data_IF_953748237592
#
_entry.id   IF_953748237592
#
_cell.length_a   1.000
_cell.length_b   1.000
_cell.length_c   1.000
_cell.angle_alpha   90.00
_cell.angle_beta   90.00
_cell.angle_gamma   90.00
#
_symmetry.space_group_name_H-M   'P 1'
#
loop_
_entity.id
_entity.type
_entity.pdbx_description
1 polymer ?
#
# COMPACT_ATOMS: atom_id res chain seq x y z
N UNK A 1 9.95 -6.80 18.03
CA UNK A 1 10.78 -7.16 16.74
C UNK A 1 10.38 -6.50 15.85
N UNK A 2 11.11 -5.23 15.25
CA UNK A 2 10.88 -4.60 14.69
C UNK A 2 10.69 -5.74 12.84
N UNK A 3 9.19 -5.26 11.88
CA UNK A 3 9.61 -6.14 10.90
C UNK A 3 10.88 -6.18 9.80
N UNK A 4 10.96 -7.20 9.08
CA UNK A 4 11.52 -7.03 7.60
C UNK A 4 11.47 -5.38 7.06
N UNK A 5 12.79 -4.91 7.25
CA UNK A 5 12.29 -3.46 6.92
C UNK A 5 12.10 -3.43 4.97
N UNK A 6 12.16 -4.51 4.40
CA UNK A 6 11.57 -4.81 2.83
C UNK A 6 11.32 -6.57 2.77
N UNK A 7 9.85 -6.12 3.53
CA UNK A 7 8.88 -7.90 3.32
C UNK A 7 8.90 -8.39 1.63
N UNK A 8 9.14 -7.29 0.87
CA UNK A 8 8.65 -7.14 -1.12
C UNK A 8 9.76 -7.98 -1.54
N UNK A 9 10.62 -8.70 -1.34
CA UNK A 9 11.64 -9.24 -2.59
C UNK A 9 11.86 -10.82 -2.42
N UNK A 10 12.50 -11.19 -3.38
CA UNK A 10 12.58 -12.95 -3.56
C UNK A 10 11.58 -13.11 -4.27
N UNK A 11 10.36 -14.35 -3.85
CA UNK A 11 9.38 -14.92 -3.99
C UNK A 11 8.07 -13.65 -3.99
N UNK A 12 8.09 -13.26 -2.61
CA UNK A 12 7.07 -11.96 -2.68
C UNK A 12 7.03 -10.85 -4.02
N UNK A 13 8.45 -10.62 -4.32
CA UNK A 13 8.22 -9.82 -5.40
C UNK A 13 8.01 -10.37 -6.79
N UNK A 14 8.92 -11.27 -7.12
CA UNK A 14 8.86 -11.87 -8.60
C UNK A 14 7.54 -12.45 -8.53
N UNK A 15 6.53 -12.88 -7.49
CA UNK A 15 5.28 -13.53 -7.74
C UNK A 15 4.00 -12.73 -7.43
N UNK A 16 4.23 -11.14 -7.36
CA UNK A 16 3.49 -10.17 -6.70
C UNK A 16 2.37 -9.80 -7.53
N UNK A 17 2.82 -9.72 -8.88
CA UNK A 17 2.01 -9.14 -10.17
C UNK A 17 0.92 -10.32 -10.77
N UNK A 18 0.96 -11.84 -10.14
CA UNK A 18 0.48 -13.10 -9.91
C UNK A 18 -0.84 -13.26 -9.41
N UNK A 19 0.01 -12.52 -8.13
CA UNK A 19 -0.72 -12.83 -6.84
C UNK A 19 -2.33 -11.59 -6.91
N UNK A 20 -1.58 -10.13 -7.30
CA UNK A 20 -2.05 -8.88 -7.60
C UNK A 20 -2.54 -8.42 -8.64
N UNK A 21 -3.32 -9.51 -9.58
CA UNK A 21 -3.20 -8.52 -11.01
C UNK A 21 -4.06 -6.97 -10.85
N UNK A 22 -3.73 -6.34 -11.30
CA UNK A 22 -4.45 -4.89 -11.60
C UNK A 22 -5.69 -4.75 -10.92
N UNK A 23 -6.54 -5.29 -11.48
CA UNK A 23 -7.74 -4.96 -10.83
C UNK A 23 -8.32 -5.72 -9.81
N UNK A 24 -7.08 -6.22 -8.82
CA UNK A 24 -7.49 -7.59 -7.67
C UNK A 24 -8.34 -6.16 -6.44
N UNK A 25 -7.97 -5.06 -6.12
CA UNK A 25 -8.64 -4.30 -5.86
C UNK A 25 -9.27 -3.08 -5.79
N UNK A 26 -10.16 -2.67 -7.07
CA UNK A 26 -10.85 -1.86 -7.41
C UNK A 26 -11.13 -0.56 -7.17
N UNK A 27 -9.37 -0.10 -6.82
CA UNK A 27 -8.67 1.39 -6.79
C UNK A 27 -8.48 2.50 -7.91
N UNK A 28 -8.46 1.90 -9.11
CA UNK A 28 -8.07 1.81 -9.92
C UNK A 28 -8.10 3.28 -10.32
N UNK A 29 -9.98 3.11 -10.93
CA UNK A 29 -10.74 4.12 -11.32
C UNK A 29 -10.59 5.61 -10.08
N UNK A 30 -10.95 4.86 -8.93
CA UNK A 30 -10.82 5.84 -8.03
C UNK A 30 -9.25 7.06 -7.64
N UNK A 31 -8.00 6.58 -7.68
CA UNK A 31 -7.01 7.32 -8.06
C UNK A 31 -6.67 7.87 -9.56
N UNK A 32 -7.21 7.04 -10.21
CA UNK A 32 -7.62 7.98 -11.51
C UNK A 32 -8.32 9.15 -11.51
N UNK A 33 -9.45 9.12 -11.19
CA UNK A 33 -10.42 10.58 -10.98
C UNK A 33 -9.28 11.50 -9.80
N UNK A 34 -8.96 10.73 -8.96
CA UNK A 34 -8.02 11.69 -7.40
C UNK A 34 -7.24 12.35 -9.01
N UNK A 35 -6.31 12.29 -9.81
CA UNK A 35 -5.16 12.54 -10.39
C UNK A 35 -5.92 13.96 -11.32
N UNK A 36 -6.81 13.39 -11.98
CA UNK A 36 -7.01 14.21 -13.31
C UNK A 36 -7.87 15.52 -12.69
N UNK A 37 -8.61 15.06 -11.46
CA UNK A 37 -9.43 16.57 -10.46
C UNK A 37 -8.36 17.37 -10.37
N UNK A 38 -7.64 17.91 -10.94
CA UNK A 38 -6.82 18.29 -10.10
C UNK A 38 -4.81 18.17 -9.19
N UNK A 39 -4.76 16.60 -9.10
CA UNK A 39 -3.95 15.61 -8.93
C UNK A 39 -2.78 15.95 -9.38
N UNK A 40 -2.53 16.37 -10.52
CA UNK A 40 -0.84 16.65 -11.54
C UNK A 40 -0.58 17.56 -10.79
N UNK A 41 1.12 17.61 -10.57
CA UNK A 41 1.76 16.19 -10.17
C UNK A 41 1.71 15.65 -9.20
N UNK A 42 1.34 14.25 -9.54
CA UNK A 42 1.11 13.24 -8.20
C UNK A 42 1.80 12.28 -7.81
N UNK A 43 1.90 11.73 -6.64
CA UNK A 43 2.74 10.70 -5.97
C UNK A 43 2.47 9.79 -5.27
N UNK A 44 2.70 8.10 -6.24
CA UNK A 44 2.51 7.78 -6.04
C UNK A 44 3.76 6.76 -4.74
N UNK A 45 3.00 6.33 -3.35
CA UNK A 45 3.92 5.88 -2.19
C UNK A 45 3.50 4.73 -1.93
N UNK A 46 4.73 3.33 -1.90
CA UNK A 46 4.17 2.02 -2.28
C UNK A 46 4.15 1.72 -3.79
N UNK A 47 5.23 1.96 -4.53
CA UNK A 47 4.64 2.00 -5.91
C UNK A 47 4.79 0.58 -6.47
N UNK A 48 5.32 -0.28 -5.83
CA UNK A 48 5.77 -1.40 -5.64
C UNK A 48 6.24 -2.02 -6.96
N UNK A 49 5.75 -2.90 -7.90
CA UNK A 49 5.92 -3.36 -9.48
C UNK A 49 5.32 -2.51 -10.53
N UNK A 50 4.58 -1.02 -9.47
CA UNK A 50 4.23 -0.02 -10.85
C UNK A 50 2.39 -0.51 -10.92
N UNK A 51 1.51 -1.33 -10.41
CA UNK A 51 0.48 -1.82 -10.78
C UNK A 51 -1.06 -0.58 -10.79
N UNK A 52 -0.68 0.20 -10.31
CA UNK A 52 -1.75 1.84 -11.06
C UNK A 52 -0.23 2.42 -11.33
N UNK A 53 0.82 3.11 -11.10
CA UNK A 53 1.41 3.78 -11.83
C UNK A 53 1.69 3.91 -13.44
N UNK A 54 2.27 2.69 -13.84
CA UNK A 54 2.23 1.92 -14.88
C UNK A 54 0.70 2.43 -15.70
N UNK A 55 -0.03 2.00 -15.59
CA UNK A 55 -1.40 2.62 -16.09
C UNK A 55 -1.52 3.92 -16.12
N UNK A 56 -1.44 4.56 -15.20
CA UNK A 56 -1.32 6.29 -15.38
C UNK A 56 -0.45 6.94 -16.04
N UNK A 57 0.95 6.55 -16.35
CA UNK A 57 1.85 7.24 -16.83
C UNK A 57 1.27 6.81 -18.62
N UNK A 58 0.68 5.77 -18.90
CA UNK A 58 0.22 5.01 -20.21
C UNK A 58 -0.59 5.98 -20.68
N UNK A 59 -1.48 6.44 -19.57
CA UNK A 59 -2.64 7.43 -20.26
C UNK A 59 -1.89 8.69 -20.04
N UNK A 60 -0.83 9.27 -20.17
CA UNK A 60 -0.23 11.07 -19.89
C UNK A 60 -0.11 11.19 -18.63
N UNK A 61 -0.29 10.93 -17.77
CA UNK A 61 -0.80 11.56 -16.73
C UNK A 61 0.67 11.70 -15.70
N UNK A 62 0.62 12.99 -15.55
CA UNK A 62 2.18 13.45 -14.41
C UNK A 62 2.40 13.12 -13.13
N UNK A 63 2.64 11.95 -12.99
CA UNK A 63 3.12 10.77 -12.08
C UNK A 63 4.49 10.26 -11.34
N UNK A 64 5.04 10.48 -10.79
CA UNK A 64 6.14 9.33 -9.83
C UNK A 64 5.94 8.56 -8.74
N UNK A 65 6.79 7.51 -8.85
CA UNK A 65 6.33 6.20 -7.57
C UNK A 65 7.85 6.68 -6.82
N UNK A 66 7.43 6.00 -5.52
CA UNK A 66 8.25 5.63 -4.45
C UNK A 66 8.18 4.56 -3.57
N UNK A 67 8.99 3.65 -4.11
CA UNK A 67 8.99 2.30 -2.95
C UNK A 67 10.13 1.86 -1.87
N UNK A 68 10.28 1.51 -0.71
CA UNK A 68 11.74 0.55 -0.40
C UNK A 68 12.48 -0.34 -1.20
N UNK A 69 11.52 -1.46 -1.70
CA UNK A 69 12.00 -2.59 -1.94
C UNK A 69 12.69 -1.96 -3.62
N UNK A 70 13.83 -2.31 -3.82
CA UNK A 70 14.46 -2.35 -5.38
C UNK A 70 14.26 -3.44 -6.48
N UNK A 71 13.99 -4.93 -5.65
CA UNK A 71 13.48 -5.46 -6.73
C UNK A 71 12.09 -5.06 -7.23
N UNK A 72 10.98 -4.73 -6.17
CA UNK A 72 9.65 -4.41 -6.61
C UNK A 72 10.19 -3.14 -8.21
N UNK A 73 10.91 -2.62 -7.54
CA UNK A 73 10.72 -0.77 -8.45
C UNK A 73 11.91 -1.80 -9.86
N UNK A 74 12.71 -2.48 -9.71
CA UNK A 74 13.16 -2.84 -11.06
C UNK A 74 12.18 -4.21 -12.04
N UNK A 75 11.26 -4.67 -11.35
CA UNK A 75 10.05 -5.26 -12.16
C UNK A 75 8.89 -3.87 -12.78
N UNK A 76 9.09 -3.14 -12.42
CA UNK A 76 8.43 -1.75 -12.75
C UNK A 76 8.89 -1.22 -13.29
N UNK A 77 10.40 -0.88 -13.53
CA UNK A 77 11.18 -0.29 -14.52
C UNK A 77 11.20 -1.47 -15.56
N UNK A 78 11.20 -2.76 -15.69
CA UNK A 78 11.63 -3.79 -16.90
C UNK A 78 9.99 -3.32 -17.34
N UNK A 79 8.99 -3.49 -16.41
CA UNK A 79 7.49 -3.41 -17.36
C UNK A 79 7.73 -2.28 -17.90
N UNK A 80 7.67 -1.08 -17.72
CA UNK A 80 7.95 0.22 -17.78
C UNK A 80 8.43 0.11 -19.41
N UNK A 81 9.60 -0.60 -19.79
CA UNK A 81 10.34 -0.17 -20.83
C UNK A 81 10.05 -1.34 -21.77
N UNK A 82 8.93 -2.33 -21.23
CA UNK A 82 8.10 -3.60 -22.29
C UNK A 82 6.75 -2.40 -22.79
N UNK A 83 6.61 -1.45 -22.57
CA UNK A 83 5.52 -0.81 -22.22
C UNK A 83 5.84 0.88 -23.44
N UNK A 84 6.79 0.84 -23.96
CA UNK A 84 8.02 2.05 -24.19
C UNK A 84 7.39 2.89 -23.41
N UNK A 85 7.38 3.49 -21.75
CA UNK A 85 6.99 4.07 -21.11
C UNK A 85 8.39 4.69 -20.19
N UNK A 86 8.01 5.95 -20.21
CA UNK A 86 9.10 6.94 -19.29
C UNK A 86 8.55 6.87 -18.26
N UNK A 87 8.89 6.51 -16.64
CA UNK A 87 9.07 6.68 -16.03
C UNK A 87 9.72 7.32 -14.85
N UNK A 88 9.50 8.13 -13.66
CA UNK A 88 10.40 8.50 -12.27
C UNK A 88 10.03 7.44 -11.17
N UNK A 89 11.12 6.72 -10.85
CA UNK A 89 10.25 5.68 -9.65
C UNK A 89 12.04 5.85 -8.82
N UNK A 90 11.56 6.36 -7.14
CA UNK A 90 12.82 6.45 -6.47
C UNK A 90 12.64 5.32 -5.24
N UNK A 91 13.87 4.61 -4.83
CA UNK A 91 14.17 4.00 -3.73
C UNK A 91 14.24 4.89 -2.32
N UNK A 92 12.62 4.95 -1.74
CA UNK A 92 13.15 6.22 -0.73
C UNK A 92 12.09 5.21 0.83
N UNK A 93 12.87 5.28 1.56
CA UNK A 93 11.38 4.91 2.77
C UNK A 93 10.10 6.47 2.87
N UNK A 94 9.34 6.26 3.06
CA UNK A 94 8.42 7.06 3.04
C UNK A 94 8.14 8.17 4.07
N UNK A 95 8.86 7.83 5.17
CA UNK A 95 9.10 8.50 6.57
C UNK A 95 10.57 9.31 6.28
N UNK A 96 11.05 9.39 4.87
CA UNK A 96 11.95 10.34 5.07
C UNK A 96 12.41 10.44 3.34
N UNK A 97 11.37 11.16 2.80
CA UNK A 97 11.27 11.13 1.27
C UNK A 97 12.45 12.25 1.01
N UNK A 98 13.26 12.44 0.31
CA UNK A 98 14.37 13.41 -0.11
C UNK A 98 13.60 13.56 -1.98
N UNK A 99 12.79 13.99 -2.27
CA UNK A 99 11.79 14.63 -3.49
C UNK A 99 12.62 15.95 -4.18
N UNK A 100 13.14 16.41 -5.01
CA UNK A 100 13.60 17.57 -6.23
C UNK A 100 12.12 18.36 -6.27
N UNK A 101 10.84 17.42 -6.07
CA UNK A 101 10.07 18.02 -6.72
C UNK A 101 8.75 17.98 -5.66
N UNK A 102 7.65 18.97 -5.53
CA UNK A 102 6.17 18.55 -4.75
C UNK A 102 5.42 18.46 -5.65
N UNK A 103 4.62 17.42 -5.03
CA UNK A 103 3.26 17.29 -5.73
C UNK A 103 2.03 18.03 -5.13
N UNK A 104 0.65 17.98 -5.99
CA UNK A 104 -0.87 18.20 -5.94
C UNK A 104 -1.29 16.94 -5.42
N UNK A 105 -0.78 15.92 -5.08
CA UNK A 105 -1.43 14.49 -4.59
C UNK A 105 -0.23 13.84 -4.93
N UNK A 106 -0.52 13.43 -3.32
CA UNK A 106 0.41 11.82 -2.50
C UNK A 106 -0.72 10.77 -2.60
N UNK A 107 -0.48 9.69 -2.56
CA UNK A 107 -1.45 8.38 -2.44
C UNK A 107 -0.80 7.53 -2.00
N UNK A 108 -1.12 6.64 -1.09
CA UNK A 108 -0.41 5.74 -0.75
C UNK A 108 -1.56 4.21 -0.67
N UNK A 109 -1.52 3.23 -1.72
CA UNK A 109 -2.64 2.72 -1.69
C UNK A 109 -2.36 1.58 -1.25
N UNK A 110 -3.17 0.81 -1.63
CA UNK A 110 -3.73 -0.90 -0.81
C UNK A 110 -2.61 -1.18 0.73
N UNK A 111 -2.88 -0.13 1.55
CA UNK A 111 -3.11 -0.06 3.08
C UNK A 111 -1.15 -0.20 3.31
N UNK A 112 -0.46 0.54 2.48
CA UNK A 112 0.82 0.31 2.61
C UNK A 112 1.53 1.08 3.74
N UNK A 113 0.78 2.48 4.09
CA UNK A 113 0.82 2.75 4.96
C UNK A 113 0.71 1.95 6.42
N UNK A 114 0.06 1.22 6.58
CA UNK A 114 -0.21 0.70 7.93
C UNK A 114 1.06 -0.50 8.06
N UNK A 115 1.82 -0.72 7.39
CA UNK A 115 3.36 -0.79 7.53
C UNK A 115 4.24 -0.30 8.30
N UNK A 116 3.78 1.09 8.42
CA UNK A 116 4.64 1.40 9.75
C UNK A 116 3.61 0.85 10.88
N UNK A 117 4.58 -0.04 11.80
CA UNK A 117 4.30 -0.30 13.12
C UNK A 117 4.53 0.46 14.18
N UNK A 118 5.99 1.96 14.24
CA UNK A 118 6.44 2.64 14.62
C UNK A 118 5.62 4.01 14.88
N UNK A 119 4.97 4.84 16.07
CA UNK A 119 4.64 5.76 16.18
C UNK A 119 5.34 7.19 15.57
N UNK A 120 7.03 6.97 15.32
CA UNK A 120 7.86 7.92 15.21
C UNK A 120 8.30 8.13 14.19
N UNK A 121 8.07 6.31 13.24
CA UNK A 121 7.77 6.52 11.59
C UNK A 121 6.69 6.75 11.06
N UNK A 122 5.84 6.79 11.66
CA UNK A 122 4.33 6.93 11.44
C UNK A 122 4.44 9.05 11.32
N UNK A 123 4.49 9.25 12.34
CA UNK A 123 4.79 10.98 12.44
C UNK A 123 5.42 11.47 11.27
N UNK A 124 7.07 10.64 10.96
CA UNK A 124 7.81 10.87 10.46
C UNK A 124 7.54 10.82 8.80
N UNK A 125 6.28 10.05 8.44
CA UNK A 125 6.29 9.46 7.08
C UNK A 125 5.24 10.86 6.51
N UNK A 126 4.23 11.47 7.73
CA UNK A 126 3.03 12.40 7.60
C UNK A 126 4.15 13.59 7.25
N UNK A 127 4.80 13.78 8.43
CA UNK A 127 5.72 14.85 8.23
C UNK A 127 6.64 14.97 6.46
N UNK A 128 6.90 14.02 6.48
CA UNK A 128 7.78 13.95 4.79
C UNK A 128 6.78 14.17 3.92
N UNK A 129 5.31 13.85 3.85
CA UNK A 129 4.30 14.06 2.48
C UNK A 129 4.11 15.76 2.87
N UNK A 130 3.83 15.98 4.01
CA UNK A 130 3.65 16.98 4.25
C UNK A 130 4.94 18.68 3.20
N UNK A 131 6.00 17.93 3.47
CA UNK A 131 7.16 18.60 3.24
C UNK A 131 6.58 18.36 1.61
N UNK A 132 6.91 17.70 0.57
CA UNK A 132 6.38 17.25 -0.10
C UNK A 132 4.87 17.67 -0.78
N UNK A 133 4.25 17.77 -0.60
CA UNK A 133 2.88 18.07 -1.03
C UNK A 133 3.12 19.88 -1.48
N UNK A 134 2.65 20.09 -2.34
CA UNK A 134 1.95 21.75 -2.65
C UNK A 134 1.37 22.04 -1.71
N UNK A 135 1.12 23.83 -1.62
CA UNK A 135 0.34 24.24 -0.52
C UNK A 135 -1.37 24.15 -0.85
N UNK A 136 -2.16 23.53 -0.25
CA UNK A 136 -3.33 23.35 -0.67
C UNK A 136 -3.31 21.83 -1.31
N UNK A 137 -2.11 20.90 -1.40
CA UNK A 137 -2.08 19.82 -2.21
C UNK A 137 -2.65 18.54 -1.13
N UNK A 138 -3.16 17.35 -1.71
CA UNK A 138 -3.92 16.35 -1.01
C UNK A 138 -3.33 15.17 -1.27
N UNK A 139 -3.02 14.49 0.47
CA UNK A 139 -2.98 13.49 0.62
C UNK A 139 -4.21 12.13 1.27
N UNK A 140 -3.96 11.08 0.07
CA UNK A 140 -5.04 10.36 0.14
C UNK A 140 -4.45 9.32 0.71
N UNK A 141 -4.70 8.61 1.98
CA UNK A 141 -4.48 7.36 3.00
C UNK A 141 -5.75 6.11 2.61
N UNK A 142 -5.63 5.28 2.15
CA UNK A 142 -6.38 4.11 2.48
C UNK A 142 -6.00 3.50 3.59
N UNK A 143 -6.75 2.97 4.64
CA UNK A 143 -6.65 2.21 5.34
C UNK A 143 -8.11 1.00 5.99
N UNK A 144 -7.61 -0.35 6.45
CA UNK A 144 -8.18 -1.07 6.89
C UNK A 144 -8.00 -0.68 8.36
N UNK A 145 -9.54 -1.14 8.86
CA UNK A 145 -9.81 -1.55 10.18
C UNK A 145 -10.21 -2.68 10.84
N UNK A 146 -9.51 -3.58 11.16
CA UNK A 146 -10.09 -4.88 11.58
C UNK A 146 -10.93 -5.17 12.66
N UNK A 147 -12.42 -5.16 12.40
CA UNK A 147 -13.27 -5.39 13.75
C UNK A 147 -12.55 -6.89 14.27
N UNK A 148 -12.86 -6.64 15.82
CA UNK A 148 -12.27 -8.21 16.64
C UNK A 148 -13.83 -9.04 16.57
N UNK A 149 -15.37 -8.59 15.94
CA UNK A 149 -16.00 -9.27 16.26
C UNK A 149 -16.06 -10.07 14.72
N UNK A 150 -15.14 -9.28 13.74
CA UNK A 150 -15.34 -10.02 11.99
C UNK A 150 -13.76 -10.86 11.64
N UNK A 151 -12.53 -10.39 13.18
CA UNK A 151 -11.25 -11.80 13.04
C UNK A 151 -11.27 -12.47 14.16
N UNK A 152 -12.55 -12.08 15.21
CA UNK A 152 -13.06 -12.94 16.33
C UNK A 152 -13.32 -14.28 15.77
N UNK A 153 -14.46 -14.27 14.64
CA UNK A 153 -15.21 -15.24 14.03
C UNK A 153 -14.33 -16.37 13.20
N UNK A 154 -12.74 -15.33 12.89
CA UNK A 154 -12.24 -16.46 12.09
C UNK A 154 -10.64 -16.28 12.33
N UNK A 155 -10.22 -16.00 13.34
CA UNK A 155 -8.52 -16.30 13.65
C UNK A 155 -8.49 -17.89 13.62
N UNK A 156 -7.50 -17.76 12.36
CA UNK A 156 -6.24 -18.75 12.44
C UNK A 156 -6.23 -19.14 13.79
N UNK A 157 -6.06 -20.58 14.76
CA UNK A 157 -5.57 -20.91 16.06
C UNK A 157 -4.17 -20.35 15.64
N UNK A 158 -3.66 -19.92 16.53
CA UNK A 158 -2.23 -20.01 16.58
C UNK A 158 -1.17 -20.71 15.99
N UNK A 159 -0.50 -20.08 15.30
CA UNK A 159 0.02 -21.41 14.51
C UNK A 159 -0.58 -21.96 13.27
N UNK A 160 -2.05 -21.83 13.10
CA UNK A 160 -2.56 -22.17 11.54
C UNK A 160 -2.16 -21.40 10.80
N UNK A 161 -1.58 -22.06 9.46
CA UNK A 161 -1.56 -21.68 8.10
C UNK A 161 -3.02 -21.10 7.36
N UNK A 162 -3.23 -20.46 6.57
CA UNK A 162 -4.23 -19.91 6.10
C UNK A 162 -4.13 -19.57 4.74
N UNK A 163 -4.40 -20.50 3.60
CA UNK A 163 -4.22 -19.59 2.37
C UNK A 163 -5.62 -18.48 1.87
N UNK A 164 -4.40 -17.31 1.70
CA UNK A 164 -4.87 -16.14 1.52
C UNK A 164 -4.70 -16.04 -0.30
N UNK A 165 -4.01 -16.34 -0.98
CA UNK A 165 -4.25 -16.21 -2.73
C UNK A 165 -3.22 -16.84 -3.28
N UNK A 166 -3.82 -18.00 -4.34
CA UNK A 166 -3.36 -18.43 -5.33
C UNK A 166 -3.97 -18.22 -6.80
N UNK A 167 -2.83 -18.51 -7.65
CA UNK A 167 -3.03 -18.44 -9.03
C UNK A 167 -2.28 -19.76 -9.35
N UNK A 168 -2.99 -19.92 -10.86
CA UNK A 168 -2.26 -21.05 -11.75
C UNK A 168 -1.68 -20.44 -13.06
N UNK A 169 -0.16 -20.24 -13.26
CA UNK A 169 0.12 -19.89 -14.57
C UNK A 169 -0.45 -20.85 -15.67
N UNK A 170 -0.28 -20.38 -16.90
CA UNK A 170 -0.27 -21.21 -18.21
C UNK A 170 0.70 -22.69 -18.33
N UNK A 171 1.74 -22.27 -17.81
CA UNK A 171 2.34 -23.92 -17.82
C UNK A 171 2.15 -24.89 -16.91
N UNK A 172 1.29 -24.82 -16.24
CA UNK A 172 0.40 -25.44 -15.03
C UNK A 172 1.22 -25.26 -13.80
N UNK A 173 2.13 -24.37 -13.66
CA UNK A 173 2.64 -24.10 -12.09
C UNK A 173 1.35 -23.18 -11.55
N UNK A 174 1.77 -23.32 -10.05
CA UNK A 174 0.96 -22.73 -9.19
C UNK A 174 1.77 -21.95 -8.46
N UNK A 175 1.19 -20.46 -8.06
CA UNK A 175 2.19 -19.34 -7.36
C UNK A 175 0.57 -19.89 -5.64
N UNK A 176 1.27 -19.64 -4.75
CA UNK A 176 0.43 -19.56 -3.34
C UNK A 176 1.09 -18.58 -2.35
N UNK A 177 0.62 -18.03 -1.93
CA UNK A 177 0.11 -17.31 -0.69
C UNK A 177 -0.37 -17.47 0.73
N UNK A 178 0.17 -17.94 1.31
CA UNK A 178 -0.04 -18.55 2.47
C UNK A 178 -0.19 -17.51 3.84
N UNK A 179 -0.72 -17.46 4.91
CA UNK A 179 -0.17 -16.26 6.06
C UNK A 179 -0.56 -17.30 7.47
N UNK A 180 0.27 -16.98 7.95
CA UNK A 180 0.05 -16.65 9.93
C UNK A 180 -0.35 -15.70 10.50
N UNK A 181 -1.22 -15.44 11.25
CA UNK A 181 -1.22 -13.86 11.86
C UNK A 181 -1.59 -13.75 13.40
N UNK A 182 -1.47 -12.94 13.79
CA UNK A 182 -1.75 -12.95 15.06
C UNK A 182 -2.39 -11.34 15.11
N UNK A 183 -3.11 -10.81 15.86
CA UNK A 183 -3.46 -9.60 16.19
C UNK A 183 -3.24 -9.47 17.59
N UNK A 184 -3.08 -8.42 17.61
CA UNK A 184 -2.73 -7.94 19.03
C UNK A 184 -3.71 -6.58 19.35
N UNK A 185 -4.98 -6.57 19.57
CA UNK A 185 -6.33 -5.47 19.73
C UNK A 185 -5.40 -4.26 20.72
N UNK A 186 -4.72 -4.34 21.85
CA UNK A 186 -4.39 -3.56 22.44
C UNK A 186 -3.58 -2.57 22.52
N UNK A 187 -2.66 -3.11 21.63
CA UNK A 187 -1.24 -2.43 20.67
C UNK A 187 -2.03 -1.96 19.13
N UNK A 188 -3.22 -2.67 18.93
CA UNK A 188 -3.26 -1.73 17.35
C UNK A 188 -2.39 -2.56 16.68
N UNK A 189 -1.86 -4.16 16.53
CA UNK A 189 -1.21 -4.19 15.55
C UNK A 189 -1.55 -5.64 15.03
N UNK A 190 -1.11 -6.16 13.53
CA UNK A 190 -1.21 -7.25 13.60
C UNK A 190 0.19 -7.55 13.13
N UNK A 191 0.44 -8.99 13.50
CA UNK A 191 1.82 -9.49 13.01
C UNK A 191 1.22 -10.90 12.26
N UNK A 192 1.97 -10.62 10.91
CA UNK A 192 2.10 -11.43 10.03
C UNK A 192 3.22 -12.81 9.17
N UNK A 193 3.27 -13.49 9.39
CA UNK A 193 4.24 -14.41 8.62
C UNK A 193 3.46 -14.78 7.17
N UNK A 194 3.88 -14.54 6.21
CA UNK A 194 3.49 -14.76 4.64
C UNK A 194 4.20 -15.91 4.17
N UNK A 195 3.89 -16.43 3.83
CA UNK A 195 4.52 -17.79 2.87
C UNK A 195 4.02 -17.72 1.25
N UNK A 196 5.24 -17.45 1.00
CA UNK A 196 4.95 -17.88 -0.62
C UNK A 196 6.19 -19.29 -1.29
N UNK A 197 4.67 -19.93 -1.89
CA UNK A 197 5.25 -21.16 -2.50
C UNK A 197 5.21 -21.21 -4.14
N UNK A 198 6.21 -21.56 -5.10
CA UNK A 198 6.00 -22.11 -6.09
C UNK A 198 5.77 -23.78 -6.34
N UNK A 199 4.49 -24.23 -6.84
CA UNK A 199 4.29 -25.20 -6.59
C UNK A 199 4.26 -25.97 -8.09
N UNK A 200 5.16 -26.50 -8.38
CA UNK A 200 5.15 -27.24 -9.92
C UNK A 200 3.94 -28.32 -10.68
N UNK A 201 3.71 -28.48 -11.38
CA UNK A 201 2.51 -29.14 -12.59
C UNK A 201 2.06 -30.55 -11.71
N UNK A 202 3.17 -31.15 -11.21
CA UNK A 202 2.93 -32.13 -10.55
C UNK A 202 2.29 -32.18 -8.72
N UNK A 203 2.08 -30.64 -8.79
CA UNK A 203 1.81 -30.72 -7.14
C UNK A 203 3.43 -30.72 -6.39
N UNK A 204 4.28 -30.68 -6.58
CA UNK A 204 5.63 -30.44 -5.87
C UNK A 204 5.93 -28.95 -5.67
N UNK A 205 6.51 -28.72 -4.20
CA UNK A 205 7.06 -27.50 -4.11
C UNK A 205 8.60 -26.93 -4.77
N UNK A 206 8.38 -26.34 -5.26
CA UNK A 206 9.62 -26.08 -6.23
C UNK A 206 10.59 -24.96 -5.47
N UNK A 207 9.70 -24.09 -4.97
CA UNK A 207 10.29 -23.34 -4.35
C UNK A 207 9.56 -22.60 -3.02
N UNK A 208 9.85 -22.11 -1.86
CA UNK A 208 8.93 -21.87 -0.85
C UNK A 208 10.23 -20.59 -0.08
N UNK A 209 9.54 -19.63 0.31
CA UNK A 209 10.11 -18.47 1.05
C UNK A 209 9.15 -17.72 1.73
N UNK A 210 9.38 -17.27 3.17
CA UNK A 210 8.66 -16.41 4.06
C UNK A 210 9.14 -15.38 4.63
N UNK A 211 8.39 -14.38 5.29
CA UNK A 211 8.13 -12.68 4.72
C UNK A 211 7.57 -12.37 6.08
N UNK A 212 8.19 -12.00 7.17
CA UNK A 212 7.11 -11.50 8.25
C UNK A 212 7.16 -9.78 8.21
N UNK A 213 5.79 -9.42 8.60
CA UNK A 213 5.09 -8.12 8.59
C UNK A 213 4.43 -7.60 9.87
N UNK A 214 4.48 -6.15 10.10
CA UNK A 214 3.56 -5.97 10.85
C UNK A 214 2.74 -5.00 10.27
N UNK A 215 1.32 -4.46 10.87
CA UNK A 215 0.43 -3.84 10.11
C UNK A 215 -0.36 -3.53 11.49
N UNK A 216 -0.15 -2.17 11.09
CA UNK A 216 -0.70 -1.45 12.39
C UNK A 216 -1.85 -0.51 11.97
N UNK A 217 -3.47 -0.57 12.77
CA UNK A 217 -4.11 -0.25 12.67
C UNK A 217 -4.34 1.25 12.89
N UNK A 218 -5.36 2.49 12.72
CA UNK A 218 -5.94 3.17 13.84
C UNK A 218 -7.59 2.86 13.63
N UNK A 219 -8.27 3.58 14.38
CA UNK A 219 -9.45 4.44 14.52
C UNK A 219 -9.64 5.69 13.88
N UNK A 220 -10.46 5.58 12.83
CA UNK A 220 -10.92 7.17 12.22
C UNK A 220 -10.56 7.83 13.20
N UNK A 221 -10.95 8.34 14.36
CA UNK A 221 -10.30 9.00 15.25
C UNK A 221 -9.06 9.57 15.54
N UNK A 222 -8.31 8.17 15.77
CA UNK A 222 -6.59 8.09 15.64
C UNK A 222 -6.13 9.06 14.95
N UNK A 223 -6.70 8.40 13.67
CA UNK A 223 -5.73 8.66 12.57
C UNK A 223 -6.12 10.37 12.12
N UNK A 224 -7.36 10.44 12.22
CA UNK A 224 -7.50 11.93 12.13
C UNK A 224 -6.59 13.08 13.25
N UNK A 225 -6.76 12.22 14.45
CA UNK A 225 -5.95 13.08 15.39
C UNK A 225 -4.23 13.08 14.72
N UNK A 226 -3.54 12.17 14.01
CA UNK A 226 -2.58 12.20 13.88
C UNK A 226 -2.24 12.94 12.56
N UNK A 227 -2.94 13.39 11.13
CA UNK A 227 -2.76 13.90 10.42
C UNK A 227 -3.14 15.19 10.94
N UNK A 228 -4.08 15.71 11.76
CA UNK A 228 -4.01 17.21 12.45
C UNK A 228 -3.08 17.57 13.15
N UNK A 229 -2.34 16.68 13.55
CA UNK A 229 -1.43 17.13 14.69
C UNK A 229 0.09 17.21 13.84
N UNK A 230 -0.33 16.22 12.65
CA UNK A 230 1.26 16.79 11.52
C UNK A 230 0.80 17.95 10.79
N UNK A 231 -0.70 18.79 10.98
CA UNK A 231 -0.61 20.44 10.24
C UNK A 231 -1.45 20.08 9.13
N UNK A 232 -1.91 18.61 8.75
CA UNK A 232 -2.83 18.51 7.74
C UNK A 232 -4.42 19.50 8.29
N UNK A 233 -5.18 19.93 7.42
CA UNK A 233 -6.55 20.21 7.17
C UNK A 233 -7.25 19.72 6.25
N UNK A 234 -8.67 20.33 6.75
CA UNK A 234 -10.18 19.55 5.67
C UNK A 234 -9.53 17.83 5.55
N UNK A 235 -9.55 17.55 6.78
CA UNK A 235 -9.81 15.67 6.77
C UNK A 235 -11.10 15.32 6.84
N UNK A 236 -11.01 14.83 5.76
CA UNK A 236 -12.61 14.19 4.94
C UNK A 236 -12.33 12.51 4.98
N UNK A 237 -13.13 11.86 5.10
CA UNK A 237 -12.95 10.27 5.24
C UNK A 237 -14.20 9.56 4.65
N UNK A 238 -13.57 9.08 3.15
CA UNK A 238 -14.35 8.02 2.36
C UNK A 238 -14.54 6.89 2.67
N UNK A 239 -15.53 5.96 1.51
CA UNK A 239 -15.39 4.78 2.27
C UNK A 239 -15.00 3.90 0.65
N UNK A 240 -14.36 3.01 0.98
CA UNK A 240 -13.65 1.73 0.38
C UNK A 240 -13.66 2.36 -1.37
N UNK A 241 -12.32 3.22 -1.55
CA UNK A 241 -12.28 3.44 -2.73
C UNK A 241 -13.56 4.25 -3.96
N UNK A 242 -14.22 4.46 -2.84
CA UNK A 242 -15.41 5.32 -3.69
C UNK A 242 -15.12 7.10 -3.32
N UNK A 243 -16.17 7.87 -3.17
CA UNK A 243 -16.18 9.18 -3.43
C UNK A 243 -17.35 9.86 -2.31
N UNK A 244 -18.32 8.51 -1.92
CA UNK A 244 -19.40 8.22 -0.59
C UNK A 244 -18.34 8.54 1.16
N UNK A 245 -19.27 9.13 2.03
CA UNK A 245 -18.64 9.45 3.28
C UNK A 245 -18.29 7.98 3.67
N UNK A 246 -17.66 7.74 4.73
CA UNK A 246 -17.43 6.76 5.45
C UNK A 246 -18.13 6.81 6.56
N UNK A 247 -19.16 5.67 7.02
CA UNK A 247 -20.03 5.76 8.04
C UNK A 247 -18.98 5.24 9.21
N UNK A 248 -18.56 5.07 10.62
CA UNK A 248 -17.79 4.69 11.73
C UNK A 248 -17.63 2.95 11.81
N UNK A 249 -18.20 2.64 11.11
CA UNK A 249 -18.44 0.87 10.85
C UNK A 249 -17.65 0.12 9.88
N UNK A 250 -17.49 1.38 8.80
CA UNK A 250 -16.54 0.71 7.57
C UNK A 250 -14.90 0.24 7.58
N UNK A 251 -15.19 -1.23 7.09
CA UNK A 251 -13.83 -2.14 7.41
C UNK A 251 -12.73 -1.52 6.65
N UNK A 252 -12.62 -0.29 5.69
CA UNK A 252 -12.04 0.00 4.80
C UNK A 252 -12.83 1.35 4.34
N UNK A 253 -11.60 2.25 4.59
CA UNK A 253 -11.87 3.84 4.12
C UNK A 253 -10.71 4.67 3.76
N UNK A 254 -10.65 5.44 3.21
CA UNK A 254 -9.69 6.81 2.62
C UNK A 254 -9.46 7.89 3.20
N UNK A 255 -8.57 8.28 4.01
CA UNK A 255 -8.40 9.19 4.52
C UNK A 255 -8.25 10.40 3.23
N UNK A 256 -8.59 11.38 3.45
CA UNK A 256 -8.04 12.87 2.26
C UNK A 256 -8.17 13.98 3.14
N UNK A 257 -7.03 14.58 3.07
CA UNK A 257 -6.36 15.71 3.78
C UNK A 257 -5.80 16.42 3.12
N UNK A 258 -5.55 17.73 3.47
CA UNK A 258 -4.96 19.07 2.83
C UNK A 258 -3.94 19.60 3.64
N UNK A 259 -2.37 19.98 3.08
CA UNK A 259 -1.48 20.88 2.87
C UNK A 259 -2.47 22.20 3.20
N UNK A 260 -2.14 22.62 4.30
CA UNK A 260 -2.27 24.15 4.50
C UNK A 260 -2.17 25.04 3.23
N UNK A 261 -2.74 25.55 2.84
CA UNK A 261 -1.91 26.78 1.83
C UNK A 261 -1.24 27.98 2.16
N UNK A 262 0.05 28.37 1.95
CA UNK A 262 0.37 29.35 2.28
C UNK A 262 -0.21 30.68 2.38
N UNK A 263 0.05 31.71 3.80
CA UNK A 263 -0.62 32.19 3.86
C UNK A 263 -0.24 33.65 3.20
#
# INVERSE_FOLDING_TARGET
>A
MSGDPDPYRGLCASTYDALVPPDAVGDVSFFRELIRDGGEPALEVGCGTGRLLLQYAAEGLDIEGVDVSEEMLEICRSKAAALDLTISVHRQPMQSLQLDRRYRLIFIPYFSFQLLTDDADITAALNSFQRHLEPGGRLVVPLFFPHERDVGQTPAPEGEWRLRRQTRQGDGTRVECWENAAYDFDAQIKRATLRFNLVAADGTIAASEQRSLGIRWHTQQQFRELLEGSGFTAVGVLSDHSFDPAGPDHPSFAFVARRPADR
#
